data_IF_212360379096
#
_entry.id   IF_212360379096
#
_cell.length_a   1.000
_cell.length_b   1.000
_cell.length_c   1.000
_cell.angle_alpha   90.00
_cell.angle_beta   90.00
_cell.angle_gamma   90.00
#
_symmetry.space_group_name_H-M   'P 1'
#
loop_
_entity.id
_entity.type
_entity.pdbx_description
1 polymer ?
#
# COMPACT_ATOMS: atom_id res chain seq x y z
N UNK A 1 -5.04 -24.90 9.57
CA UNK A 1 -3.58 -23.94 10.15
C UNK A 1 -3.41 -23.21 8.99
N UNK A 2 -3.98 -22.04 9.10
CA UNK A 2 -3.37 -20.98 7.73
C UNK A 2 -2.03 -20.23 7.49
N UNK A 3 -1.72 -20.94 7.06
CA UNK A 3 -0.20 -20.83 6.32
C UNK A 3 0.61 -19.35 6.51
N UNK A 4 1.64 -18.50 6.99
CA UNK A 4 2.43 -17.08 6.19
C UNK A 4 3.13 -17.09 5.22
N UNK A 5 2.53 -16.16 4.84
CA UNK A 5 3.31 -15.67 3.65
C UNK A 5 4.60 -15.14 3.73
N UNK A 6 5.46 -14.26 3.00
CA UNK A 6 6.61 -14.00 3.55
C UNK A 6 7.05 -12.85 4.56
N UNK A 7 6.27 -13.01 5.39
CA UNK A 7 6.36 -12.11 6.83
C UNK A 7 7.99 -12.44 8.00
N UNK A 8 8.49 -13.43 6.92
CA UNK A 8 9.85 -13.96 8.27
C UNK A 8 10.98 -13.66 7.09
N UNK A 9 10.82 -12.95 6.36
CA UNK A 9 12.17 -12.11 5.94
C UNK A 9 13.48 -11.51 6.69
N UNK A 10 12.41 -10.89 7.90
CA UNK A 10 13.28 -9.70 8.62
C UNK A 10 12.80 -10.35 10.00
N UNK A 11 13.06 -10.19 11.02
CA UNK A 11 12.97 -10.48 12.22
C UNK A 11 12.87 -9.05 12.87
N UNK A 12 11.96 -8.40 13.85
CA UNK A 12 11.48 -7.23 13.80
C UNK A 12 10.01 -6.81 14.48
N UNK A 13 10.27 -5.62 14.88
CA UNK A 13 8.85 -5.31 15.50
C UNK A 13 7.97 -5.05 14.27
N UNK A 14 6.83 -5.19 15.09
CA UNK A 14 5.44 -5.21 13.99
C UNK A 14 4.38 -4.71 14.55
N UNK A 15 4.67 -3.62 15.45
CA UNK A 15 3.83 -2.80 16.22
C UNK A 15 2.89 -1.78 15.81
N UNK A 16 3.57 -1.18 14.82
CA UNK A 16 2.93 -0.02 13.62
C UNK A 16 2.28 -0.64 12.35
N UNK A 17 2.84 -1.72 11.83
CA UNK A 17 2.05 -2.89 10.87
C UNK A 17 0.41 -2.93 11.71
N UNK A 18 0.68 -4.08 12.90
CA UNK A 18 -1.07 -4.21 13.37
C UNK A 18 -1.34 -2.50 13.64
N UNK A 19 -1.12 -2.02 14.29
CA UNK A 19 -2.20 -0.70 14.70
C UNK A 19 -2.38 -0.14 13.26
N UNK A 20 -1.68 -0.19 12.06
CA UNK A 20 -2.20 0.73 10.83
C UNK A 20 -3.03 -0.24 10.19
N UNK A 21 -2.88 -1.33 10.45
CA UNK A 21 -4.20 -2.63 9.88
C UNK A 21 -5.45 -2.35 10.84
N UNK A 22 -5.04 -2.88 12.20
CA UNK A 22 -6.51 -2.28 12.68
C UNK A 22 -7.04 -0.66 12.89
N UNK A 23 -6.47 0.33 12.24
CA UNK A 23 -6.83 1.38 12.20
C UNK A 23 -7.78 1.36 10.69
N UNK A 24 -6.91 0.96 9.54
CA UNK A 24 -8.00 0.41 8.62
C UNK A 24 -9.10 -0.26 8.22
N UNK A 25 -9.29 -1.24 9.20
CA UNK A 25 -10.45 -1.78 9.37
C UNK A 25 -11.13 -1.45 10.10
N UNK A 26 -10.69 -0.43 11.63
CA UNK A 26 -11.96 0.13 12.31
C UNK A 26 -12.50 1.57 11.85
N UNK A 27 -11.99 1.88 10.61
CA UNK A 27 -11.95 3.42 9.67
C UNK A 27 -13.27 2.50 9.23
N UNK A 28 -13.42 1.60 7.98
CA UNK A 28 -14.02 0.70 7.74
C UNK A 28 -15.49 0.71 8.37
N UNK A 29 -15.08 -0.19 8.96
CA UNK A 29 -16.23 -0.61 10.19
C UNK A 29 -17.03 0.60 10.73
N UNK A 30 -16.53 1.42 11.17
CA UNK A 30 -16.92 3.30 11.68
C UNK A 30 -17.19 3.78 10.86
N UNK A 31 -16.40 3.99 9.11
CA UNK A 31 -17.90 4.57 7.99
C UNK A 31 -18.62 3.91 7.50
N UNK A 32 -18.88 2.76 7.56
CA UNK A 32 -20.25 1.61 7.22
C UNK A 32 -21.23 1.90 7.86
N UNK A 33 -21.20 1.89 9.08
CA UNK A 33 -21.45 2.25 10.01
C UNK A 33 -22.54 3.71 10.13
N UNK A 34 -21.80 4.19 10.16
CA UNK A 34 -21.91 6.09 9.69
C UNK A 34 -22.98 6.04 8.52
N UNK A 35 -22.07 5.79 7.62
CA UNK A 35 -23.23 6.08 6.06
C UNK A 35 -23.79 5.21 5.61
N UNK A 36 -24.65 3.93 6.30
CA UNK A 36 -25.24 3.40 6.36
C UNK A 36 -25.42 2.61 4.75
N UNK A 37 -23.79 1.77 4.79
CA UNK A 37 -23.23 0.86 3.40
C UNK A 37 -22.04 1.12 2.72
N UNK A 38 -21.63 0.63 1.93
CA UNK A 38 -20.74 0.71 1.12
C UNK A 38 -20.93 1.80 -0.20
N UNK A 39 -19.79 2.76 -0.48
CA UNK A 39 -19.61 3.65 -1.91
C UNK A 39 -19.76 5.18 -0.83
N UNK A 40 -20.46 5.23 0.48
CA UNK A 40 -20.73 6.84 1.04
C UNK A 40 -19.36 6.98 1.91
N UNK A 41 -18.50 6.25 1.61
CA UNK A 41 -17.02 6.93 2.30
C UNK A 41 -16.28 7.71 2.24
N UNK A 42 -16.39 8.32 0.59
CA UNK A 42 -16.14 9.37 -0.23
C UNK A 42 -16.50 10.76 0.60
N UNK A 43 -17.68 10.42 0.90
CA UNK A 43 -18.03 12.35 1.45
C UNK A 43 -17.56 12.26 3.24
N UNK A 44 -17.06 11.75 3.55
CA UNK A 44 -16.01 11.70 4.46
C UNK A 44 -14.74 12.29 4.94
N UNK A 45 -14.52 12.66 4.20
CA UNK A 45 -13.01 13.51 3.28
C UNK A 45 -11.95 12.86 2.66
N UNK A 46 -12.88 12.53 1.07
CA UNK A 46 -12.23 12.02 0.05
C UNK A 46 -10.86 13.01 -0.32
N UNK A 47 -9.68 12.93 -1.33
CA UNK A 47 -9.00 13.54 -1.75
C UNK A 47 -9.33 14.35 -3.27
N UNK A 48 -9.96 15.64 -3.39
CA UNK A 48 -11.17 15.70 -4.48
C UNK A 48 -10.16 16.52 -5.31
N UNK A 49 -9.04 16.73 -6.11
CA UNK A 49 -8.35 17.61 -6.88
C UNK A 49 -9.08 18.98 -7.05
N UNK A 50 -10.01 19.06 -7.36
CA UNK A 50 -10.83 20.80 -7.60
C UNK A 50 -10.86 21.34 -6.21
N UNK A 51 -10.31 20.88 -5.11
CA UNK A 51 -10.55 21.25 -3.77
C UNK A 51 -9.45 22.03 -3.61
N UNK A 52 -7.98 21.98 -4.41
CA UNK A 52 -6.63 22.40 -4.16
C UNK A 52 -6.84 23.36 -5.31
N UNK A 53 -7.69 23.58 -6.27
CA UNK A 53 -7.79 24.45 -7.68
C UNK A 53 -8.62 25.53 -7.56
N UNK A 54 -9.61 25.32 -6.93
CA UNK A 54 -10.77 25.79 -7.02
C UNK A 54 -11.95 25.98 -6.02
N UNK A 55 -11.11 25.92 -4.37
CA UNK A 55 -11.54 25.92 -2.72
C UNK A 55 -12.92 26.28 -2.90
N UNK A 56 -12.66 27.56 -3.39
CA UNK A 56 -14.50 28.33 -3.27
C UNK A 56 -15.29 27.82 -3.78
N UNK A 57 -15.49 27.06 -4.95
CA UNK A 57 -16.27 26.07 -5.71
C UNK A 57 -16.91 24.61 -5.20
N UNK A 58 -15.76 24.53 -3.89
CA UNK A 58 -15.71 22.96 -3.60
C UNK A 58 -15.58 23.01 -2.01
N UNK A 59 -16.69 23.19 -0.90
CA UNK A 59 -16.55 23.11 0.26
C UNK A 59 -15.86 21.69 1.14
N UNK A 60 -15.29 22.07 2.21
CA UNK A 60 -14.48 21.07 2.32
C UNK A 60 -15.25 21.14 3.92
N UNK A 61 -15.06 19.59 4.28
CA UNK A 61 -15.64 18.94 5.39
C UNK A 61 -14.31 18.42 6.19
N UNK A 62 -13.60 18.18 5.31
CA UNK A 62 -12.12 17.66 5.73
C UNK A 62 -10.98 18.99 5.26
N UNK A 63 -9.62 20.04 5.77
CA UNK A 63 -9.50 20.58 4.93
C UNK A 63 -8.66 19.62 4.04
N UNK A 64 -7.84 20.28 2.52
CA UNK A 64 -7.49 19.54 1.38
C UNK A 64 -6.26 19.10 1.62
N UNK A 65 -5.07 19.22 2.91
CA UNK A 65 -4.16 19.18 3.02
C UNK A 65 -4.30 17.60 3.56
N UNK A 66 -5.00 17.84 4.47
CA UNK A 66 -5.64 16.58 6.04
C UNK A 66 -6.13 15.04 5.39
N UNK A 67 -7.40 15.73 4.16
CA UNK A 67 -7.43 14.55 3.50
C UNK A 67 -6.41 13.97 2.67
N UNK A 68 -5.04 14.37 1.95
CA UNK A 68 -3.80 12.95 1.85
C UNK A 68 -3.71 11.85 3.21
N UNK A 69 -3.64 12.71 4.57
CA UNK A 69 -3.68 11.76 5.21
C UNK A 69 -5.22 10.72 5.92
N UNK A 70 -5.91 11.69 5.98
CA UNK A 70 -7.36 10.69 6.67
C UNK A 70 -7.88 9.73 5.55
N UNK A 71 -7.50 10.59 3.82
CA UNK A 71 -8.27 9.31 2.91
C UNK A 71 -7.34 8.20 3.07
N UNK A 72 -6.37 7.72 3.51
CA UNK A 72 -5.69 6.81 3.22
C UNK A 72 -6.41 5.45 4.51
N UNK A 73 -7.15 5.81 5.22
CA UNK A 73 -7.66 4.95 5.95
C UNK A 73 -9.47 4.84 5.75
N UNK A 74 -10.04 5.38 4.80
CA UNK A 74 -11.52 5.11 4.20
C UNK A 74 -11.19 4.15 3.22
N UNK A 75 -12.08 3.36 3.14
CA UNK A 75 -12.39 2.63 1.94
C UNK A 75 -13.96 2.28 1.28
N UNK A 76 -13.46 2.07 -0.05
CA UNK A 76 -15.35 2.31 -0.76
C UNK A 76 -16.13 1.40 -0.13
N UNK A 77 -15.62 0.20 0.14
CA UNK A 77 -16.32 -1.41 -0.08
C UNK A 77 -15.45 -2.36 0.54
N UNK A 78 -16.21 -3.67 0.68
CA UNK A 78 -15.46 -4.98 1.42
C UNK A 78 -13.98 -5.05 0.44
N UNK A 79 -14.50 -5.27 -0.59
CA UNK A 79 -13.50 -5.51 -1.39
C UNK A 79 -12.38 -4.76 -1.81
N UNK A 80 -12.53 -3.39 -2.06
CA UNK A 80 -11.59 -2.66 -1.13
C UNK A 80 -10.50 -2.29 -0.35
N UNK A 81 -10.96 -3.17 0.91
CA UNK A 81 -10.32 -2.99 1.73
C UNK A 81 -9.34 -4.54 2.55
N UNK A 82 -10.48 -4.99 1.75
CA UNK A 82 -9.70 -6.99 1.59
C UNK A 82 -8.45 -6.68 0.96
N UNK A 83 -8.14 -6.16 -0.27
CA UNK A 83 -7.47 -6.40 -1.31
C UNK A 83 -6.22 -5.40 -0.40
N UNK A 84 -6.37 -4.39 0.04
CA UNK A 84 -5.43 -3.50 0.18
C UNK A 84 -5.01 -4.05 1.84
N UNK A 85 -6.12 -4.10 2.96
CA UNK A 85 -5.61 -5.39 4.04
C UNK A 85 -4.54 -6.36 3.86
N UNK A 86 -5.09 -7.13 2.20
CA UNK A 86 -3.84 -8.19 2.44
C UNK A 86 -2.71 -8.33 1.79
N UNK A 87 -2.38 -7.29 0.89
CA UNK A 87 -1.11 -6.68 0.17
C UNK A 87 -0.16 -5.86 1.64
N UNK A 88 -1.01 -5.30 2.52
CA UNK A 88 -0.53 -4.89 3.31
C UNK A 88 -0.03 -5.69 4.15
N UNK A 89 -0.98 -6.48 4.61
CA UNK A 89 -0.29 -7.22 5.45
C UNK A 89 1.19 -8.68 5.12
N UNK A 90 1.24 -8.66 3.49
CA UNK A 90 2.14 -9.18 3.21
C UNK A 90 3.25 -8.69 3.11
N UNK A 91 2.84 -7.20 3.11
CA UNK A 91 4.57 -6.31 3.08
C UNK A 91 4.87 -5.37 4.25
N UNK A 92 3.91 -5.46 4.63
CA UNK A 92 3.99 -4.47 6.25
C UNK A 92 5.34 -4.81 6.99
N UNK A 93 4.65 -6.18 7.49
CA UNK A 93 5.61 -6.77 8.64
C UNK A 93 7.39 -6.63 8.11
N UNK A 94 7.78 -6.68 6.90
CA UNK A 94 8.97 -6.46 6.84
C UNK A 94 9.68 -5.24 6.38
N UNK A 95 9.38 -4.17 5.81
CA UNK A 95 9.56 -2.90 5.53
C UNK A 95 9.50 -2.18 7.54
N UNK A 96 8.94 -3.24 8.18
CA UNK A 96 8.82 -2.38 9.59
C UNK A 96 9.71 -2.64 10.63
N UNK A 97 10.09 -4.26 10.08
CA UNK A 97 11.47 -4.38 10.48
C UNK A 97 13.00 -4.19 9.88
N UNK A 98 12.91 -3.64 8.92
CA UNK A 98 13.84 -3.10 8.31
C UNK A 98 13.69 -1.45 8.27
N UNK A 99 13.00 -0.50 8.76
CA UNK A 99 12.79 0.69 9.08
C UNK A 99 13.06 1.19 10.26
N UNK A 100 12.38 0.28 11.13
CA UNK A 100 12.19 0.14 12.35
C UNK A 100 10.56 1.00 12.35
N UNK A 101 9.89 0.82 14.12
CA UNK A 101 7.85 1.37 13.71
C UNK A 101 8.12 2.90 13.42
N UNK A 102 9.02 3.66 13.61
CA UNK A 102 8.52 5.10 13.38
C UNK A 102 9.04 5.27 12.11
N UNK A 103 9.83 4.72 11.27
CA UNK A 103 10.48 4.99 10.01
C UNK A 103 9.65 4.39 9.37
N UNK A 104 9.15 3.30 9.37
CA UNK A 104 7.66 2.60 8.81
C UNK A 104 6.39 3.45 8.63
N UNK A 105 6.09 3.99 10.28
CA UNK A 105 5.53 4.89 10.11
C UNK A 105 5.07 5.88 9.30
N UNK A 106 5.80 7.12 9.19
CA UNK A 106 6.28 8.25 8.61
C UNK A 106 6.23 7.93 6.87
N UNK A 107 7.06 6.39 6.41
CA UNK A 107 7.37 5.79 5.29
C UNK A 107 5.58 5.69 4.52
N UNK A 108 4.68 5.18 5.53
CA UNK A 108 3.37 4.65 5.09
C UNK A 108 2.83 6.24 4.56
N UNK A 109 2.74 6.97 5.47
CA UNK A 109 2.17 8.38 5.10
C UNK A 109 2.84 9.34 4.03
N UNK A 110 3.85 9.31 3.95
CA UNK A 110 4.76 9.80 2.98
C UNK A 110 4.19 9.34 1.45
N UNK A 111 4.39 7.81 1.54
CA UNK A 111 3.81 7.18 0.25
C UNK A 111 2.23 7.56 -0.35
N UNK A 112 1.38 7.88 0.86
CA UNK A 112 0.29 7.81 0.57
C UNK A 112 -0.30 8.69 0.31
N UNK A 113 0.58 10.18 1.17
CA UNK A 113 0.18 11.29 0.90
C UNK A 113 1.26 11.57 -0.81
N UNK A 114 1.94 11.18 -1.04
CA UNK A 114 2.82 11.46 -2.69
C UNK A 114 1.81 10.54 -3.48
N UNK A 115 0.97 9.71 -3.42
CA UNK A 115 -0.05 9.04 -4.34
C UNK A 115 -1.10 10.38 -4.13
N UNK A 116 -1.68 10.91 -3.56
CA UNK A 116 -2.34 11.74 -3.55
C UNK A 116 -2.09 12.72 -4.37
N UNK A 117 -1.47 13.20 -3.59
CA UNK A 117 -0.59 14.40 -4.31
C UNK A 117 -0.25 14.55 -5.91
N UNK A 118 0.28 13.01 -6.42
CA UNK A 118 0.50 12.89 -7.59
C UNK A 118 -1.46 13.11 -8.07
N UNK A 119 -2.06 12.21 -7.96
CA UNK A 119 -3.39 12.58 -8.31
C UNK A 119 -3.69 13.56 -8.39
N UNK A 120 -3.82 14.52 -7.44
CA UNK A 120 -4.27 16.16 -7.54
C UNK A 120 -3.73 16.54 -8.58
N UNK A 121 -2.48 16.61 -8.77
CA UNK A 121 -1.28 17.57 -9.43
C UNK A 121 -2.14 17.23 -11.27
N UNK A 122 -2.14 15.61 -11.33
CA UNK A 122 -2.47 15.02 -12.49
C UNK A 122 -3.89 15.31 -13.23
N UNK A 123 -4.33 15.70 -12.19
CA UNK A 123 -6.33 15.63 -12.27
C UNK A 123 -6.86 16.93 -11.96
N UNK A 124 -6.28 18.11 -12.38
CA UNK A 124 -6.87 19.65 -11.63
C UNK A 124 -8.34 19.77 -11.65
N UNK A 125 -8.83 19.25 -13.01
CA UNK A 125 -10.22 19.44 -12.93
C UNK A 125 -11.32 18.33 -12.26
N UNK A 126 -10.94 17.32 -11.52
CA UNK A 126 -11.57 16.15 -11.33
C UNK A 126 -12.18 16.52 -9.74
N UNK A 127 -13.88 16.93 -9.98
CA UNK A 127 -14.66 16.35 -8.72
C UNK A 127 -14.85 15.35 -8.35
N UNK A 128 -14.53 14.35 -8.69
CA UNK A 128 -14.35 12.93 -7.36
C UNK A 128 -13.44 12.71 -7.34
N UNK A 129 -13.82 12.49 -5.93
CA UNK A 129 -13.15 11.93 -4.83
C UNK A 129 -12.36 10.79 -4.44
N UNK A 130 -11.31 10.48 -4.00
CA UNK A 130 -10.57 8.99 -4.28
C UNK A 130 -10.01 9.05 -2.40
N UNK A 131 -10.05 7.79 -2.32
CA UNK A 131 -9.85 7.26 -0.95
C UNK A 131 -9.06 5.82 -1.05
N UNK A 132 -8.62 5.52 0.27
CA UNK A 132 -7.57 4.17 0.13
C UNK A 132 -5.97 4.23 0.56
N UNK A 133 -5.82 2.86 1.09
CA UNK A 133 -4.26 2.78 1.80
C UNK A 133 -3.56 2.66 0.30
N UNK A 134 -4.45 2.10 -0.89
CA UNK A 134 -3.27 1.51 -2.29
C UNK A 134 -2.14 2.65 -2.72
N UNK A 135 -2.00 3.98 -2.79
CA UNK A 135 -1.05 4.63 -3.06
C UNK A 135 0.13 4.33 -2.08
N UNK A 136 -0.15 4.07 -1.06
CA UNK A 136 0.47 3.80 0.37
C UNK A 136 1.43 2.42 -0.09
N UNK A 137 0.22 1.72 -0.08
CA UNK A 137 1.00 0.44 -0.19
C UNK A 137 1.47 0.09 -2.00
N UNK A 138 1.56 0.91 -2.96
CA UNK A 138 1.85 0.29 -3.90
C UNK A 138 3.48 1.12 -3.42
N UNK A 139 3.56 2.17 -2.86
CA UNK A 139 5.14 2.92 -2.19
C UNK A 139 5.53 1.26 -1.53
N UNK A 140 4.79 0.88 -0.36
CA UNK A 140 5.47 -0.80 0.30
C UNK A 140 6.39 -1.50 -1.12
N UNK A 141 5.56 -1.67 -2.45
CA UNK A 141 6.06 -2.64 -3.04
C UNK A 141 6.89 -2.00 -3.84
N UNK A 142 7.30 -0.90 -4.14
CA UNK A 142 8.24 0.26 -4.82
C UNK A 142 9.42 -0.30 -3.67
N UNK A 143 9.28 0.00 -2.39
CA UNK A 143 10.85 -0.47 -1.49
C UNK A 143 10.66 -1.64 -1.46
N UNK A 144 10.17 -2.76 -1.69
CA UNK A 144 10.18 -4.20 -1.80
C UNK A 144 11.09 -4.63 -3.23
N UNK A 145 10.08 -3.90 -4.48
CA UNK A 145 11.39 -4.18 -5.29
C UNK A 145 12.90 -3.81 -5.30
N UNK A 146 12.71 -2.63 -4.38
CA UNK A 146 14.13 -2.00 -4.03
C UNK A 146 15.24 -3.06 -3.22
N UNK A 147 14.49 -3.67 -1.79
CA UNK A 147 15.22 -3.92 -1.34
C UNK A 147 15.18 -5.63 -1.34
N UNK A 148 14.45 -5.82 -1.77
CA UNK A 148 14.17 -7.97 -1.81
C UNK A 148 13.75 -8.61 -3.28
N UNK A 149 14.56 -7.51 -4.01
CA UNK A 149 14.89 -7.83 -5.61
C UNK A 149 15.09 -9.54 -5.82
N UNK A 150 16.23 -9.51 -5.03
CA UNK A 150 16.95 -11.10 -5.33
C UNK A 150 16.04 -12.18 -4.27
N UNK A 151 15.05 -11.72 -3.61
CA UNK A 151 14.61 -13.13 -2.61
C UNK A 151 13.20 -13.40 -3.52
N UNK A 152 12.39 -14.36 -3.19
CA UNK A 152 11.32 -15.33 -3.45
C UNK A 152 10.28 -14.66 -2.75
N UNK A 153 9.32 -14.57 -2.96
CA UNK A 153 8.07 -14.58 -2.14
C UNK A 153 7.47 -16.65 -2.44
N UNK A 154 7.20 -16.25 -0.95
CA UNK A 154 6.46 -17.78 -1.15
C UNK A 154 5.35 -17.67 -0.16
N UNK A 155 4.06 -18.31 -0.76
CA UNK A 155 3.20 -18.26 0.03
C UNK A 155 2.82 -19.79 -0.21
N UNK A 156 2.48 -20.41 1.34
CA UNK A 156 2.03 -21.89 1.02
C UNK A 156 0.96 -21.42 2.02
N UNK A 157 -0.09 -22.71 1.48
CA UNK A 157 -1.27 -22.17 1.95
C UNK A 157 -2.05 -24.01 1.82
N UNK A 158 -3.32 -24.03 2.46
CA UNK A 158 -3.83 -25.62 1.84
C UNK A 158 -5.42 -25.20 1.62
N UNK A 159 -5.27 -26.03 0.62
CA UNK A 159 -6.52 -26.17 -0.13
C UNK A 159 -7.45 -27.64 -0.72
N UNK A 160 -8.70 -28.13 -0.28
CA UNK A 160 -8.89 -28.62 -0.54
C UNK A 160 -8.32 -30.11 -0.04
N UNK A 161 -8.10 -29.50 1.64
CA UNK A 161 -6.58 -31.11 1.91
C UNK A 161 -5.62 -30.96 1.51
N UNK A 162 -5.39 -30.80 0.41
CA UNK A 162 -4.19 -30.65 -0.22
C UNK A 162 -3.22 -29.24 0.18
N UNK A 163 -2.17 -29.46 0.26
CA UNK A 163 -0.85 -28.37 0.69
C UNK A 163 -0.69 -28.21 -0.91
N UNK A 164 -0.37 -26.93 -1.21
CA UNK A 164 0.12 -26.04 -2.53
C UNK A 164 1.66 -24.87 -1.41
N UNK A 165 2.18 -25.11 -2.60
CA UNK A 165 3.51 -23.95 -2.21
C UNK A 165 3.89 -23.33 -3.31
N UNK A 166 3.30 -21.67 -3.53
CA UNK A 166 3.70 -21.14 -4.58
C UNK A 166 4.79 -19.79 -4.56
N UNK A 167 5.95 -20.02 -5.34
CA UNK A 167 6.96 -19.07 -5.15
C UNK A 167 7.20 -18.57 -6.43
N UNK A 168 7.39 -17.23 -6.35
CA UNK A 168 7.90 -16.18 -7.15
C UNK A 168 9.17 -15.25 -6.77
N UNK A 169 9.80 -14.84 -8.09
CA UNK A 169 10.70 -13.62 -7.76
C UNK A 169 9.77 -12.59 -7.34
N UNK A 170 10.40 -11.95 -6.24
CA UNK A 170 9.61 -10.17 -5.44
C UNK A 170 9.62 -9.10 -7.16
N UNK A 171 10.96 -9.82 -7.53
CA UNK A 171 11.37 -8.46 -8.69
C UNK A 171 10.05 -8.53 -9.65
N UNK A 172 10.24 -9.99 -10.19
CA UNK A 172 9.10 -10.26 -11.73
C UNK A 172 7.91 -9.97 -10.70
N UNK A 173 7.06 -10.04 -9.29
CA UNK A 173 5.86 -9.66 -9.09
C UNK A 173 5.78 -7.99 -8.89
N UNK A 174 6.66 -7.20 -8.72
CA UNK A 174 6.58 -6.10 -8.45
C UNK A 174 6.44 -5.63 -9.92
N UNK A 175 7.32 -6.09 -10.75
CA UNK A 175 7.00 -5.53 -12.33
C UNK A 175 5.97 -5.76 -13.16
N UNK A 176 5.20 -7.04 -13.01
CA UNK A 176 4.14 -7.32 -13.08
C UNK A 176 2.67 -6.42 -12.57
N UNK A 177 2.71 -6.10 -11.49
CA UNK A 177 1.97 -5.27 -10.77
C UNK A 177 2.10 -3.28 -10.92
N UNK A 178 3.08 -3.29 -11.29
CA UNK A 178 3.75 -1.76 -11.33
C UNK A 178 3.41 -1.22 -13.66
N UNK A 179 3.84 -2.75 -14.07
CA UNK A 179 3.44 -2.67 -15.56
C UNK A 179 1.30 -2.81 -15.80
N UNK A 180 1.43 -3.56 -15.17
CA UNK A 180 -0.14 -3.52 -14.86
C UNK A 180 -1.27 -1.96 -14.86
N UNK A 181 -0.77 -1.48 -14.07
CA UNK A 181 -0.63 0.23 -13.68
C UNK A 181 -0.54 0.80 -14.75
N UNK A 182 0.50 0.47 -15.36
CA UNK A 182 0.61 1.76 -16.59
C UNK A 182 -0.31 0.89 -17.87
N UNK A 183 -0.90 -0.43 -17.65
CA UNK A 183 -1.53 -1.03 -19.21
C UNK A 183 -3.17 -0.37 -19.07
N UNK A 184 -3.20 -0.16 -17.88
CA UNK A 184 -4.71 0.11 -17.17
C UNK A 184 -4.70 1.82 -17.54
N UNK A 185 -3.76 2.56 -17.22
CA UNK A 185 -3.72 3.69 -16.86
C UNK A 185 -3.21 4.62 -18.08
N UNK A 186 -3.19 4.03 -19.21
CA UNK A 186 -2.63 4.60 -20.57
C UNK A 186 -4.27 4.63 -21.30
N UNK A 187 -4.92 3.26 -21.55
CA UNK A 187 -6.95 3.76 -21.88
C UNK A 187 -7.51 5.13 -20.78
N UNK A 188 -7.06 4.77 -19.81
CA UNK A 188 -7.94 6.20 -19.03
C UNK A 188 -7.33 6.76 -19.40
N UNK A 189 -6.30 7.89 -19.00
CA UNK A 189 -5.84 9.10 -19.64
C UNK A 189 -6.22 9.39 -21.09
N UNK A 190 -6.36 8.11 -22.45
CA UNK A 190 -7.03 8.95 -23.43
C UNK A 190 -7.89 8.86 -23.44
N UNK A 191 -8.83 8.12 -23.04
CA UNK A 191 -10.40 7.96 -23.00
C UNK A 191 -10.85 9.14 -22.17
N UNK A 192 -9.96 9.96 -21.29
CA UNK A 192 -10.43 10.83 -20.40
C UNK A 192 -11.20 10.26 -18.81
N UNK A 193 -11.16 9.18 -19.07
CA UNK A 193 -11.73 8.19 -17.59
C UNK A 193 -10.78 8.81 -16.40
N UNK A 194 -11.49 9.31 -15.78
CA UNK A 194 -11.37 9.71 -14.55
C UNK A 194 -9.85 8.54 -14.40
N UNK A 195 -8.55 8.50 -14.27
CA UNK A 195 -7.20 7.61 -13.65
C UNK A 195 -6.99 7.16 -12.74
N UNK A 196 -8.07 7.50 -11.91
CA UNK A 196 -8.26 8.08 -10.21
C UNK A 196 -6.80 7.02 -9.53
N UNK A 197 -6.96 6.00 -9.42
CA UNK A 197 -6.43 4.51 -8.77
C UNK A 197 -4.60 4.87 -9.20
N UNK A 198 -4.94 4.87 -10.51
CA UNK A 198 -3.21 4.84 -11.83
C UNK A 198 -2.73 6.05 -11.07
N UNK A 199 -2.76 7.06 -10.90
CA UNK A 199 -1.38 7.84 -10.73
C UNK A 199 -1.22 8.26 -9.36
N UNK A 200 -2.62 7.72 -8.44
CA UNK A 200 -2.37 7.57 -6.98
C UNK A 200 -1.02 6.56 -6.80
N UNK A 201 -1.23 5.41 -7.42
CA UNK A 201 -0.51 4.39 -7.39
C UNK A 201 1.09 4.46 -8.07
N UNK A 202 0.80 4.59 -8.88
CA UNK A 202 2.38 5.13 -9.51
C UNK A 202 3.20 6.37 -8.77
N UNK A 203 2.52 7.65 -8.20
CA UNK A 203 3.41 8.85 -7.38
C UNK A 203 3.55 8.17 -6.09
N UNK A 204 2.61 6.95 -5.66
CA UNK A 204 3.26 6.35 -4.26
C UNK A 204 3.97 5.28 -4.44
N UNK A 205 4.33 4.47 -5.54
CA UNK A 205 5.49 3.54 -6.09
C UNK A 205 6.42 4.63 -6.19
N UNK A 206 6.67 5.26 -7.04
CA UNK A 206 7.77 6.10 -7.34
C UNK A 206 8.20 6.97 -5.56
N UNK A 207 7.37 7.05 -4.91
CA UNK A 207 7.78 7.74 -3.42
C UNK A 207 8.64 6.58 -2.79
N UNK A 208 7.66 5.53 -2.72
CA UNK A 208 8.84 4.33 -2.05
C UNK A 208 9.96 3.93 -2.31
N UNK A 209 10.04 3.81 -3.54
CA UNK A 209 11.04 3.31 -4.80
C UNK A 209 12.58 4.04 -4.07
N UNK A 210 12.28 5.54 -4.22
CA UNK A 210 13.56 6.68 -4.21
C UNK A 210 13.66 6.68 -2.37
N UNK A 211 12.66 6.45 -1.50
CA UNK A 211 13.10 6.12 -0.66
C UNK A 211 13.75 5.49 -0.10
N UNK A 212 13.64 4.13 -0.70
CA UNK A 212 14.20 3.17 -0.27
C UNK A 212 15.44 3.32 -1.38
N UNK A 213 15.62 3.39 -1.92
CA UNK A 213 16.85 3.42 -2.91
C UNK A 213 18.09 4.21 -2.08
N UNK A 214 17.31 5.67 -1.11
CA UNK A 214 18.54 6.50 -0.49
C UNK A 214 18.83 5.58 0.98
N UNK A 215 17.98 5.27 1.20
CA UNK A 215 18.36 4.23 2.08
C UNK A 215 19.25 3.13 2.22
N UNK A 216 19.37 2.25 0.58
CA UNK A 216 20.22 1.39 0.70
C UNK A 216 21.72 1.95 0.68
N UNK A 217 21.92 2.99 0.28
CA UNK A 217 23.42 3.66 0.08
C UNK A 217 24.22 4.21 1.41
N UNK A 218 22.92 4.31 2.74
CA UNK A 218 23.75 4.48 4.06
C UNK A 218 24.07 3.20 4.42
N UNK A 219 25.56 2.63 5.19
CA UNK A 219 26.09 1.59 5.19
C UNK A 219 25.33 1.23 6.84
N UNK A 220 24.75 0.17 6.80
CA UNK A 220 23.69 0.19 8.18
C UNK A 220 24.82 -0.62 9.20
N UNK A 221 24.93 0.50 9.97
CA UNK A 221 25.51 -0.34 11.43
C UNK A 221 24.68 -1.16 12.02
N UNK A 222 25.33 -2.21 11.81
CA UNK A 222 24.78 -3.94 12.54
C UNK A 222 23.35 -3.71 12.66
N UNK A 223 22.37 -4.53 11.68
CA UNK A 223 21.60 -5.34 11.93
C UNK A 223 21.99 -6.93 11.25
N UNK A 224 22.39 -7.84 11.47
CA UNK A 224 22.51 -8.80 11.06
C UNK A 224 21.70 -9.77 9.99
N UNK A 225 21.53 -9.43 8.98
CA UNK A 225 20.68 -10.58 7.95
C UNK A 225 21.04 -11.59 8.28
N UNK A 226 20.32 -12.55 9.54
CA UNK A 226 20.05 -13.82 9.67
C UNK A 226 19.45 -14.64 8.33
N UNK A 227 19.61 -14.21 7.33
CA UNK A 227 19.04 -15.28 6.39
C UNK A 227 18.88 -16.81 6.86
N UNK A 228 17.58 -17.17 6.36
CA UNK A 228 17.36 -18.58 7.36
C UNK A 228 17.89 -19.04 6.09
N UNK A 229 19.72 -20.17 6.56
CA UNK A 229 20.27 -20.84 5.89
C UNK A 229 19.93 -22.58 7.11
N UNK A 230 19.49 -23.47 6.41
CA UNK A 230 19.83 -24.46 7.34
C UNK A 230 18.85 -25.69 6.86
N UNK A 231 18.91 -26.37 6.39
CA UNK A 231 17.89 -27.41 6.70
C UNK A 231 17.28 -28.13 7.97
N UNK A 232 15.89 -28.76 7.91
CA UNK A 232 15.65 -30.24 8.37
C UNK A 232 15.03 -30.94 7.32
N UNK A 233 15.99 -31.90 6.85
CA UNK A 233 14.86 -33.25 6.07
C UNK A 233 14.26 -33.99 7.39
N UNK A 234 13.24 -33.40 6.72
CA UNK A 234 12.24 -35.14 7.87
C UNK A 234 12.24 -36.22 6.76
N UNK A 235 13.17 -36.72 7.41
CA UNK A 235 12.97 -38.71 7.58
C UNK A 235 13.35 -38.59 8.63
N UNK A 236 11.50 -39.26 8.75
CA UNK A 236 11.45 -39.93 9.65
C UNK A 236 9.76 -39.97 10.07
#
# INVERSE_FOLDING_TARGET
MFFIGDQTLLRGSRKVTYILLSLMVLSFLATYRVTGGPGNAFSLGGVIPQQWFAPENFPQHVPAWLSLIWALFLHANFGHIFWNALFFWFTARNLEARMGSLGFFFFYLACGAAGFATHVLFNTESSAPVIGASGAISGMLGAYGVWFHNHMFQLKFRFLGKSHDFRAPILALVILWIASQVLVGIPEMIAKLSPVAVLAHLGGFVCGSLIAYAQKQKPSSRHRFKTVQGGRSWND
#
